data_IF_912978950853
#
_entry.id   IF_912978950853
#
_cell.length_a   1.000
_cell.length_b   1.000
_cell.length_c   1.000
_cell.angle_alpha   90.00
_cell.angle_beta   90.00
_cell.angle_gamma   90.00
#
_symmetry.space_group_name_H-M   'P 1'
#
loop_
_entity.id
_entity.type
_entity.pdbx_description
1 polymer ?
#
# COMPACT_ATOMS: atom_id res chain seq x y z
N UNK A 1 0.14 -17.49 2.61
CA UNK A 1 -0.77 -17.95 1.67
C UNK A 1 -1.75 -16.26 1.31
N UNK A 2 -2.21 -15.79 0.83
CA UNK A 2 -2.99 -14.64 0.72
C UNK A 2 -4.26 -14.67 0.47
N UNK A 3 -5.50 -13.96 1.01
CA UNK A 3 -6.57 -14.06 0.59
C UNK A 3 -7.07 -12.59 0.17
N UNK A 4 -8.07 -12.26 -0.89
CA UNK A 4 -8.64 -10.78 -1.26
C UNK A 4 -9.69 -11.36 -1.12
N UNK A 5 -10.14 -9.66 -0.57
CA UNK A 5 -11.91 -9.49 -0.54
C UNK A 5 -12.47 -8.46 -0.93
N UNK A 6 -13.35 -8.48 -1.73
CA UNK A 6 -13.85 -7.25 -2.56
C UNK A 6 -14.26 -6.01 -1.74
N UNK A 7 -14.20 -6.52 -0.09
CA UNK A 7 -14.53 -5.20 0.49
C UNK A 7 -13.59 -4.15 1.08
N UNK A 8 -14.16 -2.64 0.99
CA UNK A 8 -12.70 -1.93 1.30
C UNK A 8 -12.88 -1.83 2.92
N UNK A 9 -11.58 -1.78 3.38
CA UNK A 9 -11.08 -2.21 4.68
C UNK A 9 -12.20 -0.34 5.46
N UNK A 10 -12.63 0.41 4.47
CA UNK A 10 -13.14 1.56 4.74
C UNK A 10 -14.12 2.03 3.80
N UNK A 11 -15.37 2.16 4.16
CA UNK A 11 -16.61 2.05 3.37
C UNK A 11 -16.13 3.93 2.99
N UNK A 12 -15.88 4.21 1.77
CA UNK A 12 -15.69 5.31 0.64
C UNK A 12 -16.86 5.76 0.68
N UNK A 13 -17.63 7.35 1.04
CA UNK A 13 -18.85 7.95 0.22
C UNK A 13 -17.99 8.83 -1.48
N UNK A 14 -18.88 8.45 -1.97
CA UNK A 14 -18.60 8.70 -3.53
C UNK A 14 -18.88 10.01 -3.43
N UNK A 15 -17.64 10.93 -3.65
CA UNK A 15 -17.80 12.19 -4.44
C UNK A 15 -17.85 12.72 -5.63
N UNK A 16 -17.96 14.15 -5.74
CA UNK A 16 -18.09 14.87 -7.11
C UNK A 16 -16.75 14.41 -7.67
N UNK A 17 -16.07 13.97 -9.20
CA UNK A 17 -15.09 13.64 -9.93
C UNK A 17 -14.10 14.50 -9.40
N UNK A 18 -13.14 15.25 -9.19
CA UNK A 18 -11.87 16.12 -8.63
C UNK A 18 -10.27 15.00 -9.67
N UNK A 19 -10.18 15.47 -10.84
CA UNK A 19 -8.97 15.24 -11.77
C UNK A 19 -7.54 15.86 -10.06
N UNK A 20 -7.91 17.17 -9.93
CA UNK A 20 -6.68 17.49 -9.24
C UNK A 20 -6.75 16.75 -7.85
N UNK A 21 -7.94 16.30 -7.05
CA UNK A 21 -7.90 15.61 -6.05
C UNK A 21 -7.25 14.27 -6.12
N UNK A 22 -7.67 13.49 -7.59
CA UNK A 22 -7.34 12.00 -8.21
C UNK A 22 -5.47 12.52 -8.24
N UNK A 23 -5.16 13.36 -8.53
CA UNK A 23 -3.48 13.16 -8.97
C UNK A 23 -2.91 13.66 -8.34
N UNK A 24 -3.10 14.13 -6.62
CA UNK A 24 -2.52 13.78 -5.73
C UNK A 24 -2.41 13.03 -4.98
N UNK A 25 -3.82 11.91 -5.13
CA UNK A 25 -4.07 10.56 -4.23
C UNK A 25 -2.88 9.73 -5.39
N UNK A 26 -2.43 10.02 -6.50
CA UNK A 26 -1.62 9.09 -7.21
C UNK A 26 -0.10 9.02 -6.47
N UNK A 27 0.10 10.75 -5.55
CA UNK A 27 1.39 10.34 -5.16
C UNK A 27 1.36 9.40 -3.98
N UNK A 28 0.58 9.86 -2.98
CA UNK A 28 -0.16 9.07 -1.84
C UNK A 28 0.36 7.33 -1.96
N UNK A 29 -0.31 7.04 -3.40
CA UNK A 29 -0.30 5.32 -3.75
C UNK A 29 0.68 5.28 -4.32
N UNK A 30 1.47 6.14 -5.37
CA UNK A 30 2.71 5.17 -6.15
C UNK A 30 3.90 6.49 -5.89
N UNK A 31 3.80 7.43 -5.17
CA UNK A 31 4.89 8.77 -4.84
C UNK A 31 6.10 8.03 -3.98
N UNK A 32 7.43 8.38 -4.07
CA UNK A 32 8.61 8.26 -3.25
C UNK A 32 8.13 7.50 -1.97
N UNK A 33 7.29 8.15 -1.30
CA UNK A 33 6.28 7.93 0.43
C UNK A 33 5.26 7.27 0.49
N UNK A 34 4.57 7.00 -0.82
CA UNK A 34 3.70 5.78 -1.47
C UNK A 34 3.41 4.90 -0.99
N UNK A 35 1.81 3.99 -0.40
CA UNK A 35 1.75 3.04 -0.38
C UNK A 35 2.29 1.89 -0.80
N UNK A 36 2.49 2.39 -2.13
CA UNK A 36 3.29 1.00 -2.70
C UNK A 36 4.41 0.66 -2.70
N UNK A 37 5.09 1.53 -2.35
CA UNK A 37 6.18 1.98 -1.80
C UNK A 37 6.69 0.70 -0.45
N UNK A 38 6.25 1.21 0.57
CA UNK A 38 5.93 0.60 1.64
C UNK A 38 5.16 -1.02 2.02
N UNK A 39 4.17 -1.29 0.95
CA UNK A 39 3.57 -2.43 1.33
C UNK A 39 4.94 -3.27 0.72
N UNK A 40 5.86 -2.96 -0.63
CA UNK A 40 6.64 -3.72 -1.45
C UNK A 40 7.81 -3.63 -0.48
N UNK A 41 8.33 -2.53 0.38
CA UNK A 41 9.36 -2.61 1.23
C UNK A 41 9.43 -3.89 2.07
N UNK A 42 8.35 -3.69 2.66
CA UNK A 42 7.66 -5.13 3.92
C UNK A 42 7.85 -5.94 2.80
N UNK A 43 7.31 -6.57 2.24
CA UNK A 43 7.22 -7.95 1.49
C UNK A 43 8.37 -8.32 0.95
N UNK A 44 9.34 -7.48 0.72
CA UNK A 44 11.00 -8.16 0.15
C UNK A 44 11.35 -8.14 1.50
N UNK A 45 11.25 -7.55 2.39
CA UNK A 45 12.14 -7.54 4.36
C UNK A 45 11.81 -9.15 4.84
N UNK A 46 10.70 -9.18 4.64
CA UNK A 46 9.43 -10.67 4.88
C UNK A 46 10.45 -11.53 4.05
N UNK A 47 10.29 -11.57 2.74
CA UNK A 47 10.37 -12.68 2.10
C UNK A 47 11.77 -12.83 2.07
N UNK A 48 12.73 -12.22 1.92
CA UNK A 48 14.61 -12.16 2.32
C UNK A 48 14.67 -12.41 3.61
N UNK A 49 13.57 -12.32 4.96
CA UNK A 49 14.22 -12.99 5.91
C UNK A 49 14.70 -13.75 6.26
N UNK A 50 15.58 -13.68 6.78
CA UNK A 50 16.92 -15.22 6.98
C UNK A 50 17.61 -15.33 8.65
N UNK A 51 16.39 -14.79 9.19
CA UNK A 51 16.40 -15.02 10.76
C UNK A 51 17.14 -13.82 11.50
N UNK A 52 17.44 -14.03 13.01
CA UNK A 52 17.83 -13.15 14.19
C UNK A 52 19.52 -14.12 14.02
N UNK A 53 20.68 -13.48 14.01
CA UNK A 53 21.72 -14.10 14.25
C UNK A 53 21.49 -14.39 15.96
N UNK A 54 21.54 -15.74 16.16
CA UNK A 54 21.76 -16.62 17.41
C UNK A 54 23.55 -16.32 17.66
N UNK A 55 23.81 -15.84 18.60
CA UNK A 55 25.15 -16.27 18.65
C UNK A 55 25.29 -17.79 19.17
#
# INVERSE_FOLDING_TARGET
MYDYKEELINIIKPDIPDPQAARVMQEILGGHYGEMRTMMQYFFQSSNFRGKETH
#
